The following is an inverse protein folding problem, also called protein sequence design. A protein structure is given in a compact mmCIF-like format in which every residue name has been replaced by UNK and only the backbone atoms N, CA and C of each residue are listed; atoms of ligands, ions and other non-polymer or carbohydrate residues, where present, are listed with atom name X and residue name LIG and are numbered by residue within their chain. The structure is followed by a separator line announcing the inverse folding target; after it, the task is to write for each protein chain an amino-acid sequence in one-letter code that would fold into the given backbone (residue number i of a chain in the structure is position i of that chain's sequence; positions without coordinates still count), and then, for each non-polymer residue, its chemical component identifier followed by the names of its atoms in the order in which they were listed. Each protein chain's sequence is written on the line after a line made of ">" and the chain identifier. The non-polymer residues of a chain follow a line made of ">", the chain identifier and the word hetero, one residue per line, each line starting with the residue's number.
data_IF_013972653012
#
_entry.id   IF_013972653012
#
_cell.length_a   1.000
_cell.length_b   1.000
_cell.length_c   1.000
_cell.angle_alpha   90.00
_cell.angle_beta   90.00
_cell.angle_gamma   90.00
#
_symmetry.space_group_name_H-M   'P 1'
#
loop_
_entity.id
_entity.type
_entity.pdbx_description
1 polymer ?
#
# COMPACT_ATOMS: atom_id res chain seq x y z
N UNK A 1 -53.21 59.22 -17.41
CA UNK A 1 -52.34 57.86 -17.54
C UNK A 1 -53.57 56.57 -17.66
N UNK A 2 -53.08 55.98 -18.72
CA UNK A 2 -53.88 55.43 -20.20
C UNK A 2 -54.61 53.95 -19.26
N UNK A 3 -56.12 53.87 -19.15
CA UNK A 3 -56.60 53.16 -18.93
C UNK A 3 -56.02 51.66 -19.04
N UNK A 4 -55.63 51.49 -20.04
CA UNK A 4 -54.81 50.14 -20.87
C UNK A 4 -53.55 49.66 -19.38
N UNK A 5 -52.66 50.71 -19.27
CA UNK A 5 -52.08 50.57 -18.41
C UNK A 5 -52.02 49.84 -17.23
N UNK A 6 -53.59 50.27 -16.18
CA UNK A 6 -54.08 50.21 -15.58
C UNK A 6 -54.38 48.98 -15.55
N UNK A 7 -54.80 48.54 -16.57
CA UNK A 7 -55.51 47.09 -16.50
C UNK A 7 -54.76 46.15 -16.89
N UNK A 8 -53.49 46.41 -17.35
CA UNK A 8 -52.17 45.50 -17.58
C UNK A 8 -51.52 44.97 -16.54
N UNK A 9 -51.78 46.25 -15.73
CA UNK A 9 -51.34 45.94 -13.95
C UNK A 9 -51.87 45.30 -12.94
N UNK A 10 -53.21 45.40 -13.38
CA UNK A 10 -54.05 44.41 -12.53
C UNK A 10 -54.07 42.97 -12.73
N UNK A 11 -53.61 42.76 -13.94
CA UNK A 11 -53.47 41.32 -14.09
C UNK A 11 -52.17 41.04 -14.64
N UNK A 12 -51.25 41.41 -14.82
CA UNK A 12 -50.32 40.96 -14.81
C UNK A 12 -49.30 41.24 -13.54
N UNK A 13 -49.73 41.93 -12.63
CA UNK A 13 -48.83 41.52 -10.93
C UNK A 13 -49.34 40.40 -10.35
N UNK A 14 -50.87 39.82 -10.85
CA UNK A 14 -51.25 38.69 -9.95
C UNK A 14 -50.76 37.07 -10.73
N UNK A 15 -50.93 37.66 -11.59
CA UNK A 15 -50.22 36.49 -12.94
C UNK A 15 -48.75 36.12 -12.49
N UNK A 16 -47.64 37.23 -12.26
CA UNK A 16 -46.79 36.99 -11.96
C UNK A 16 -46.72 36.64 -10.60
N UNK A 17 -46.94 37.13 -10.00
CA UNK A 17 -47.19 36.31 -8.27
C UNK A 17 -47.73 34.96 -8.32
N UNK A 18 -48.34 34.12 -8.95
CA UNK A 18 -48.80 33.59 -8.96
C UNK A 18 -47.87 32.30 -9.40
N UNK A 19 -47.11 32.22 -10.75
CA UNK A 19 -46.01 31.81 -11.16
C UNK A 19 -45.11 32.03 -10.22
N UNK A 20 -44.43 32.97 -9.51
CA UNK A 20 -43.29 32.74 -8.73
C UNK A 20 -43.92 32.16 -7.44
N UNK A 21 -45.03 31.77 -6.90
CA UNK A 21 -45.78 31.05 -6.06
C UNK A 21 -45.05 29.88 -6.13
N UNK A 22 -45.79 29.39 -7.36
CA UNK A 22 -46.05 28.28 -7.89
C UNK A 22 -44.34 27.81 -8.07
N UNK A 23 -43.43 28.25 -8.03
CA UNK A 23 -42.27 28.21 -8.21
C UNK A 23 -41.18 28.09 -7.06
N UNK A 24 -41.78 28.72 -6.27
CA UNK A 24 -41.12 29.01 -5.24
C UNK A 24 -41.66 28.39 -3.62
N UNK A 25 -42.94 27.97 -3.78
CA UNK A 25 -43.66 26.90 -3.06
C UNK A 25 -43.02 25.71 -3.07
N UNK A 26 -42.88 24.84 -3.84
CA UNK A 26 -42.32 23.74 -4.49
C UNK A 26 -40.74 23.82 -3.73
N UNK A 27 -40.27 24.85 -4.21
CA UNK A 27 -38.54 24.96 -4.08
C UNK A 27 -38.30 24.95 -2.02
N UNK A 28 -39.49 25.85 -1.28
CA UNK A 28 -39.27 26.13 -0.45
C UNK A 28 -39.96 24.25 0.59
N UNK A 29 -40.96 23.53 -0.13
CA UNK A 29 -41.45 22.38 0.28
C UNK A 29 -40.82 21.55 0.54
N UNK A 30 -39.27 21.63 -0.58
CA UNK A 30 -38.37 20.54 -1.01
C UNK A 30 -37.46 20.93 0.28
N UNK A 31 -36.92 22.10 0.69
CA UNK A 31 -35.79 22.26 1.46
C UNK A 31 -36.74 21.81 3.00
N UNK A 32 -37.81 22.21 3.41
CA UNK A 32 -38.43 22.00 4.52
C UNK A 32 -38.36 20.49 4.90
N UNK A 33 -38.92 19.84 3.92
CA UNK A 33 -39.70 18.28 3.48
C UNK A 33 -38.31 17.75 3.90
N UNK A 34 -37.40 17.96 4.27
CA UNK A 34 -35.94 17.23 4.70
C UNK A 34 -35.48 16.28 3.50
N UNK A 35 -35.69 16.16 1.90
CA UNK A 35 -35.53 16.04 0.73
C UNK A 35 -33.67 16.08 0.78
N UNK A 36 -33.69 17.30 0.84
CA UNK A 36 -32.04 17.53 0.99
C UNK A 36 -31.47 16.63 2.00
N UNK A 37 -32.19 16.25 3.42
CA UNK A 37 -31.36 15.29 4.73
C UNK A 37 -31.44 13.95 4.13
N UNK A 38 -32.35 13.90 3.08
CA UNK A 38 -32.22 12.12 2.82
C UNK A 38 -31.54 12.21 1.66
N UNK A 39 -31.51 12.84 0.90
CA UNK A 39 -30.41 12.61 -0.29
C UNK A 39 -29.16 12.63 0.23
N UNK A 40 -28.52 13.55 1.01
CA UNK A 40 -27.48 13.57 1.59
C UNK A 40 -27.20 12.01 2.48
N UNK A 41 -28.27 11.39 3.27
CA UNK A 41 -28.10 10.31 3.50
C UNK A 41 -27.87 9.01 2.85
N UNK A 42 -28.56 9.07 1.71
CA UNK A 42 -28.50 8.10 0.53
C UNK A 42 -26.68 8.02 -0.03
N UNK A 43 -26.53 9.39 0.02
CA UNK A 43 -25.56 9.32 -0.74
C UNK A 43 -23.86 8.44 0.68
N UNK A 44 -24.62 9.18 1.75
CA UNK A 44 -23.32 8.47 2.63
C UNK A 44 -23.54 7.63 2.64
N UNK A 45 -24.89 6.70 2.85
CA UNK A 45 -24.97 5.00 2.85
C UNK A 45 -24.13 4.27 1.63
N UNK A 46 -24.31 5.17 0.06
CA UNK A 46 -23.92 4.44 -0.47
C UNK A 46 -22.56 4.59 -0.35
N UNK A 47 -21.88 6.10 -0.25
CA UNK A 47 -20.24 5.98 0.18
C UNK A 47 -19.64 5.02 1.37
N UNK A 48 -20.63 4.50 2.17
CA UNK A 48 -20.18 3.68 3.32
C UNK A 48 -20.04 2.41 2.59
N UNK A 49 -21.26 1.71 2.11
CA UNK A 49 -20.86 0.01 1.23
C UNK A 49 -19.76 0.37 0.10
N UNK A 50 -19.30 1.31 -0.86
CA UNK A 50 -18.70 1.34 -1.95
C UNK A 50 -16.80 1.23 -0.76
N UNK A 51 -16.59 1.71 0.43
CA UNK A 51 -15.49 2.04 1.16
C UNK A 51 -15.32 0.51 2.07
N UNK A 52 -16.22 -0.19 2.49
CA UNK A 52 -16.98 -1.43 3.02
C UNK A 52 -16.19 -2.47 1.72
N UNK A 53 -16.80 -2.53 0.81
CA UNK A 53 -16.50 -3.52 -0.45
C UNK A 53 -14.94 -3.30 -0.39
N UNK A 54 -14.32 -1.89 -0.18
CA UNK A 54 -12.92 -1.91 -1.01
C UNK A 54 -11.95 -2.40 0.34
N UNK A 55 -12.56 -2.30 1.39
CA UNK A 55 -11.95 -2.72 2.62
C UNK A 55 -11.72 -4.53 2.64
N UNK A 56 -12.89 -4.66 2.60
CA UNK A 56 -12.87 -6.12 2.16
C UNK A 56 -11.99 -6.65 1.26
N UNK A 57 -12.41 -5.94 -0.08
CA UNK A 57 -10.93 -6.85 -0.86
C UNK A 57 -9.70 -6.38 -0.57
N UNK A 58 -9.53 -5.61 -0.38
CA UNK A 58 -7.85 -4.70 0.27
C UNK A 58 -7.59 -5.35 0.85
N UNK A 59 -8.23 -6.00 2.24
CA UNK A 59 -7.73 -6.57 3.47
C UNK A 59 -7.63 -8.19 2.83
N UNK A 60 -8.71 -8.66 2.42
CA UNK A 60 -8.70 -10.09 1.89
C UNK A 60 -7.01 -10.39 1.23
N UNK A 61 -6.80 -9.45 0.57
CA UNK A 61 -5.45 -9.44 -0.75
C UNK A 61 -4.13 -9.55 0.40
N UNK A 62 -4.33 -7.88 1.53
CA UNK A 62 -3.48 -8.17 2.27
C UNK A 62 -2.83 -9.30 3.32
N UNK A 63 -4.23 -9.87 3.98
CA UNK A 63 -3.97 -10.78 4.68
C UNK A 63 -3.73 -12.16 4.18
N UNK A 64 -4.41 -12.48 3.09
CA UNK A 64 -4.57 -14.20 2.83
C UNK A 64 -3.50 -14.17 1.23
N UNK A 65 -3.49 -13.08 0.38
CA UNK A 65 -2.54 -13.73 -0.50
C UNK A 65 -0.89 -13.01 -0.23
N UNK A 66 -0.24 -11.45 -0.04
CA UNK A 66 0.30 -11.02 0.24
C UNK A 66 0.92 -11.84 1.35
N UNK A 67 0.44 -11.41 2.36
CA UNK A 67 0.81 -11.72 4.09
C UNK A 67 1.66 -13.46 3.44
N UNK A 68 1.06 -14.57 2.64
CA UNK A 68 0.99 -15.84 2.52
C UNK A 68 2.99 -16.15 2.11
N UNK A 69 3.31 -15.26 1.71
CA UNK A 69 5.21 -15.29 1.41
C UNK A 69 5.53 -16.02 3.27
N UNK A 70 5.18 -16.04 4.42
CA UNK A 70 5.70 -16.77 5.36
C UNK A 70 6.11 -17.89 5.50
N UNK A 71 4.53 -18.36 4.48
CA UNK A 71 4.74 -20.15 3.76
C UNK A 71 5.88 -20.69 3.46
N UNK A 72 6.47 -19.78 2.20
CA UNK A 72 7.87 -20.36 1.73
C UNK A 72 8.58 -20.54 2.97
N UNK A 73 8.73 -19.86 4.35
CA UNK A 73 9.92 -20.67 5.05
C UNK A 73 10.01 -21.81 4.97
N UNK A 74 9.61 -22.88 5.15
CA UNK A 74 9.68 -24.35 5.31
C UNK A 74 10.37 -24.27 3.64
N UNK A 75 10.19 -24.07 2.76
CA UNK A 75 11.09 -24.57 1.21
C UNK A 75 12.32 -23.84 1.45
N UNK A 76 12.48 -22.51 1.90
CA UNK A 76 13.26 -21.64 1.92
C UNK A 76 14.52 -22.75 3.37
N UNK A 77 13.74 -23.38 3.75
CA UNK A 77 14.56 -23.73 5.13
C UNK A 77 14.91 -25.45 4.94
N UNK A 78 14.39 -26.42 3.47
CA UNK A 78 14.51 -27.79 3.29
C UNK A 78 16.15 -27.05 2.46
N UNK A 79 15.85 -26.12 1.48
CA UNK A 79 16.96 -25.37 0.90
C UNK A 79 18.45 -24.92 1.48
N UNK A 80 17.90 -24.41 2.24
CA UNK A 80 18.96 -24.36 2.73
C UNK A 80 19.36 -25.62 4.35
N UNK A 81 19.11 -26.69 4.55
CA UNK A 81 19.14 -27.58 4.78
C UNK A 81 20.09 -28.30 3.98
N UNK A 82 19.65 -28.80 2.51
CA UNK A 82 20.54 -29.29 1.34
C UNK A 82 21.67 -28.73 1.47
N UNK A 83 21.98 -27.16 1.21
CA UNK A 83 22.75 -27.11 1.12
C UNK A 83 23.77 -26.77 2.41
N UNK A 84 23.67 -26.76 3.45
CA UNK A 84 24.21 -26.97 4.88
C UNK A 84 24.88 -28.50 4.34
N UNK A 85 23.99 -29.40 4.38
CA UNK A 85 24.38 -30.96 4.20
C UNK A 85 25.64 -31.00 2.48
N UNK A 86 25.54 -30.80 1.61
CA UNK A 86 26.00 -30.98 0.43
C UNK A 86 27.47 -29.92 0.43
N UNK A 87 27.52 -28.98 1.68
CA UNK A 87 28.70 -28.21 1.33
C UNK A 87 29.68 -28.12 2.70
N UNK A 88 28.84 -29.90 3.82
CA UNK A 88 29.20 -30.12 4.86
C UNK A 88 29.41 -28.94 5.59
N UNK A 89 28.57 -28.45 6.23
CA UNK A 89 28.93 -26.59 7.09
C UNK A 89 27.92 -26.72 7.85
N UNK A 90 28.15 -26.31 9.06
CA UNK A 90 26.85 -25.34 9.93
C UNK A 90 26.59 -24.17 9.45
N UNK A 91 25.35 -23.65 9.83
CA UNK A 91 24.41 -22.03 9.39
C UNK A 91 25.29 -21.37 10.09
N UNK A 92 26.21 -21.35 11.05
CA UNK A 92 27.34 -19.82 10.99
C UNK A 92 28.15 -19.84 10.09
N UNK A 93 28.84 -21.04 9.90
CA UNK A 93 29.86 -21.14 8.75
C UNK A 93 28.85 -20.24 7.36
N UNK A 94 28.02 -20.82 7.15
CA UNK A 94 27.10 -20.66 5.96
C UNK A 94 26.97 -18.97 5.95
N UNK A 95 26.89 -18.57 7.26
CA UNK A 95 26.39 -17.02 7.21
C UNK A 95 27.97 -16.38 7.00
N UNK A 96 29.09 -16.71 6.73
CA UNK A 96 30.65 -16.35 6.37
C UNK A 96 30.65 -16.95 5.10
N UNK A 97 30.26 -17.81 4.66
CA UNK A 97 30.56 -18.27 3.43
C UNK A 97 30.00 -17.90 1.97
N UNK A 98 30.64 -16.61 1.37
CA UNK A 98 30.28 -16.49 0.15
C UNK A 98 29.61 -17.41 -0.92
N UNK A 99 29.87 -18.33 -1.08
CA UNK A 99 29.71 -19.79 -2.39
C UNK A 99 28.21 -20.31 -1.73
N UNK A 100 28.33 -20.46 -0.43
CA UNK A 100 27.13 -21.42 -0.52
C UNK A 100 26.15 -20.68 0.05
N UNK A 101 26.32 -19.51 0.36
CA UNK A 101 25.20 -17.94 0.19
C UNK A 101 24.51 -18.19 -1.00
N UNK A 102 25.61 -18.61 -2.32
CA UNK A 102 25.39 -18.05 -3.94
C UNK A 102 24.47 -19.23 -4.16
N UNK A 103 25.25 -20.44 -3.81
CA UNK A 103 24.38 -21.70 -4.40
C UNK A 103 22.80 -21.82 -3.78
N UNK A 104 22.40 -21.15 -2.19
CA UNK A 104 21.44 -20.75 -1.79
C UNK A 104 20.46 -20.20 -2.32
N UNK A 105 20.90 -19.40 -2.94
CA UNK A 105 20.26 -18.11 -3.50
C UNK A 105 19.81 -18.60 -4.85
N UNK A 106 20.86 -19.00 -5.76
CA UNK A 106 20.45 -19.55 -6.86
C UNK A 106 19.72 -20.85 -6.98
N UNK A 107 19.10 -21.82 -5.75
CA UNK A 107 18.22 -22.24 -5.85
C UNK A 107 16.90 -21.88 -5.29
N UNK A 108 16.87 -21.11 -4.42
CA UNK A 108 15.87 -20.50 -4.06
C UNK A 108 15.13 -19.56 -4.66
N UNK A 109 15.84 -19.36 -6.03
CA UNK A 109 15.68 -17.77 -6.87
C UNK A 109 14.08 -18.36 -7.64
N UNK A 110 14.13 -19.36 -8.43
CA UNK A 110 13.09 -20.11 -9.21
C UNK A 110 11.65 -20.04 -8.34
N UNK A 111 11.89 -20.41 -6.65
CA UNK A 111 10.73 -20.36 -6.02
C UNK A 111 10.18 -19.53 -5.33
N UNK A 112 11.15 -18.22 -5.17
CA UNK A 112 10.70 -17.18 -5.04
C UNK A 112 9.93 -16.10 -6.52
N UNK A 113 10.40 -16.48 -7.72
CA UNK A 113 9.78 -15.96 -8.56
C UNK A 113 8.34 -16.55 -8.90
N UNK A 114 8.53 -17.91 -8.42
CA UNK A 114 6.98 -18.44 -8.22
C UNK A 114 5.96 -17.81 -7.17
N UNK A 115 6.53 -17.70 -6.48
CA UNK A 115 5.89 -17.29 -5.04
C UNK A 115 5.50 -15.69 -5.47
N UNK A 116 5.68 -14.87 -6.69
CA UNK A 116 5.80 -13.27 -6.53
C UNK A 116 4.22 -13.38 -7.46
N UNK A 117 4.62 -14.41 -9.15
CA UNK A 117 3.15 -14.73 -9.67
C UNK A 117 2.47 -15.24 -8.78
N UNK A 118 2.17 -16.11 -8.26
CA UNK A 118 1.34 -16.41 -7.30
C UNK A 118 0.48 -15.72 -6.34
N UNK A 119 1.19 -14.67 -5.58
CA UNK A 119 1.05 -13.65 -4.70
C UNK A 119 0.24 -12.46 -5.78
N UNK A 120 0.63 -12.21 -7.00
CA UNK A 120 0.01 -11.05 -7.52
C UNK A 120 0.71 -9.76 -6.88
N UNK A 121 2.38 -10.21 -6.29
CA UNK A 121 2.54 -8.82 -5.74
C UNK A 121 3.34 -7.82 -6.90
N UNK A 122 3.78 -6.73 -6.88
CA UNK A 122 4.75 -5.77 -7.24
C UNK A 122 6.50 -6.56 -7.11
N UNK A 123 6.38 -7.21 -6.36
CA UNK A 123 8.02 -7.59 -5.88
C UNK A 123 8.19 -8.45 -4.98
N UNK A 124 9.13 -9.13 -4.64
CA UNK A 124 9.64 -10.12 -3.80
C UNK A 124 10.83 -10.26 -3.25
N UNK A 125 11.66 -9.96 -1.67
CA UNK A 125 12.78 -10.25 -2.16
C UNK A 125 13.16 -11.48 -0.76
N UNK A 126 14.40 -11.56 -0.76
CA UNK A 126 14.89 -12.63 0.09
C UNK A 126 16.38 -11.54 0.91
N UNK A 127 17.00 -11.71 1.80
CA UNK A 127 17.71 -10.69 2.13
C UNK A 127 18.41 -11.97 3.42
N UNK A 128 19.93 -12.59 3.15
CA UNK A 128 20.32 -13.09 3.86
C UNK A 128 21.07 -12.11 4.87
N UNK A 129 21.20 -12.14 6.70
CA UNK A 129 21.81 -11.32 7.59
C UNK A 129 22.60 -12.24 8.06
N UNK A 130 23.43 -11.48 9.47
CA UNK A 130 24.31 -11.82 9.89
C UNK A 130 24.51 -11.27 11.10
N UNK A 131 23.97 -11.41 12.17
CA UNK A 131 24.34 -10.61 13.44
C UNK A 131 25.36 -9.68 13.71
N UNK A 132 26.68 -10.33 13.21
CA UNK A 132 27.77 -9.72 13.15
C UNK A 132 27.76 -8.02 12.69
N UNK A 133 27.20 -8.01 11.56
CA UNK A 133 26.67 -6.94 10.69
C UNK A 133 25.82 -5.87 10.73
N UNK A 134 24.98 -5.89 11.82
CA UNK A 134 23.96 -5.48 12.13
C UNK A 134 24.15 -3.75 12.51
N UNK A 135 25.24 -3.82 13.25
CA UNK A 135 25.51 -2.40 13.87
C UNK A 135 26.76 -1.48 13.15
N UNK A 136 27.17 -2.14 12.13
CA UNK A 136 27.71 -1.28 10.86
C UNK A 136 27.20 -0.99 9.66
N UNK A 137 27.58 -0.19 8.68
CA UNK A 137 27.98 -0.31 7.42
C UNK A 137 28.21 -1.39 6.85
N UNK A 138 27.21 -2.61 6.27
CA UNK A 138 27.57 -3.38 6.02
C UNK A 138 26.42 -4.10 3.93
N UNK A 139 27.11 -5.02 3.62
CA UNK A 139 26.63 -5.32 2.24
C UNK A 139 25.77 -6.70 2.81
N UNK A 140 24.58 -6.97 2.24
CA UNK A 140 23.87 -8.01 2.47
C UNK A 140 23.57 -8.58 1.48
N UNK A 141 23.79 -10.03 1.61
CA UNK A 141 23.66 -10.77 0.06
C UNK A 141 22.26 -10.97 0.22
N UNK A 142 21.48 -11.08 -1.26
CA UNK A 142 20.11 -11.64 -1.69
C UNK A 142 19.70 -10.86 -2.91
N UNK A 143 18.62 -11.13 -3.21
CA UNK A 143 17.69 -10.65 -4.22
C UNK A 143 16.60 -9.68 -4.32
N UNK A 144 16.30 -8.50 -4.87
CA UNK A 144 15.19 -8.19 -4.72
C UNK A 144 14.62 -8.15 -6.61
N UNK A 145 13.31 -8.86 -6.64
CA UNK A 145 13.14 -9.11 -8.05
C UNK A 145 12.21 -8.31 -7.86
N UNK A 146 11.38 -7.50 -8.82
CA UNK A 146 10.19 -6.37 -9.23
C UNK A 146 9.23 -6.89 -10.40
N UNK A 147 8.37 -7.33 -10.60
CA UNK A 147 7.36 -7.17 -11.38
C UNK A 147 6.64 -5.70 -11.67
N UNK A 148 7.23 -5.30 -13.44
CA UNK A 148 6.58 -4.19 -13.49
C UNK A 148 5.24 -4.49 -14.27
N UNK A 149 4.30 -5.40 -14.27
CA UNK A 149 2.83 -5.50 -14.77
C UNK A 149 1.91 -6.50 -13.52
N UNK A 150 2.07 -6.64 -12.38
CA UNK A 150 1.30 -7.49 -11.53
C UNK A 150 0.21 -8.10 -11.99
N UNK A 151 -0.50 -7.39 -12.80
CA UNK A 151 -1.60 -7.77 -12.91
C UNK A 151 -2.00 -8.62 -14.62
N UNK A 152 -0.61 -8.62 -14.93
CA UNK A 152 -0.72 -9.66 -16.17
C UNK A 152 0.53 -10.11 -16.08
N UNK A 153 -0.13 -12.06 -15.90
CA UNK A 153 1.21 -12.55 -15.92
C UNK A 153 1.59 -13.41 -17.19
N UNK A 154 3.34 -12.86 -17.59
CA UNK A 154 3.41 -13.40 -18.64
C UNK A 154 4.40 -14.77 -18.68
N UNK A 155 4.29 -15.43 -19.14
CA UNK A 155 4.66 -16.95 -19.07
C UNK A 155 6.15 -16.93 -19.33
N UNK A 156 7.01 -15.40 -19.93
CA UNK A 156 8.42 -15.25 -20.58
C UNK A 156 9.12 -14.53 -19.43
N UNK A 157 8.39 -14.22 -18.24
CA UNK A 157 9.11 -13.12 -17.23
C UNK A 157 9.92 -11.82 -18.11
N UNK A 158 8.97 -11.35 -19.26
CA UNK A 158 10.14 -10.19 -19.45
C UNK A 158 9.61 -8.99 -18.74
N UNK A 159 8.55 -9.00 -18.28
CA UNK A 159 7.63 -8.07 -16.90
C UNK A 159 8.57 -7.99 -15.74
N UNK A 160 9.81 -9.20 -15.77
CA UNK A 160 10.67 -9.10 -14.29
C UNK A 160 12.03 -8.54 -14.33
N UNK A 161 12.14 -7.61 -13.01
CA UNK A 161 13.39 -7.45 -12.97
C UNK A 161 13.97 -7.25 -12.13
N UNK A 162 15.31 -7.70 -12.06
CA UNK A 162 16.44 -7.88 -11.09
C UNK A 162 16.89 -6.65 -10.84
N UNK A 163 15.97 -5.97 -9.28
CA UNK A 163 16.59 -4.55 -8.56
C UNK A 163 17.47 -5.03 -7.90
N UNK A 164 17.94 -5.91 -7.05
CA UNK A 164 19.14 -6.50 -6.32
C UNK A 164 19.13 -7.98 -6.23
N UNK A 165 21.12 -8.11 -6.39
CA UNK A 165 20.87 -10.02 -6.24
C UNK A 165 22.34 -9.86 -7.59
N UNK A 166 23.04 -10.77 -7.81
CA UNK A 166 23.95 -10.98 -8.52
C UNK A 166 23.89 -11.39 -9.95
N UNK A 167 24.59 -10.63 -10.96
CA UNK A 167 23.85 -11.03 -12.28
C UNK A 167 23.44 -12.63 -12.60
N UNK A 168 24.18 -13.41 -12.15
CA UNK A 168 24.06 -14.83 -12.27
C UNK A 168 22.83 -15.38 -11.71
N UNK A 169 21.74 -14.80 -11.28
CA UNK A 169 20.16 -14.92 -10.93
C UNK A 169 19.66 -14.67 -11.78
N UNK A 170 19.64 -13.69 -12.50
CA UNK A 170 19.55 -12.75 -13.77
C UNK A 170 19.61 -13.32 -14.61
N UNK A 171 20.45 -14.39 -15.17
CA UNK A 171 21.08 -15.00 -16.45
C UNK A 171 20.53 -16.25 -16.16
N UNK A 172 20.29 -16.45 -15.19
CA UNK A 172 19.79 -18.37 -14.82
C UNK A 172 17.90 -18.19 -14.57
N UNK A 173 17.88 -16.70 -14.15
CA UNK A 173 16.25 -16.70 -14.40
C UNK A 173 15.73 -16.00 -15.97
N UNK A 174 16.55 -15.92 -16.71
CA UNK A 174 16.13 -15.37 -17.75
C UNK A 174 15.53 -13.19 -17.33
N UNK A 175 15.37 -13.23 -16.32
CA UNK A 175 14.91 -11.58 -16.43
C UNK A 175 16.33 -10.71 -16.20
N UNK A 176 15.76 -9.62 -16.81
CA UNK A 176 16.36 -8.51 -17.22
C UNK A 176 16.59 -7.71 -15.92
N UNK A 177 18.19 -6.90 -15.87
CA UNK A 177 18.56 -6.18 -14.57
C UNK A 177 17.79 -4.96 -14.90
N UNK A 178 17.02 -4.11 -13.88
CA UNK A 178 16.35 -2.62 -13.64
C UNK A 178 18.03 -2.09 -13.37
N UNK A 179 17.50 -0.72 -13.69
CA UNK A 179 18.48 0.45 -14.38
C UNK A 179 18.81 0.81 -13.13
N UNK A 180 18.13 0.42 -11.79
CA UNK A 180 18.95 1.12 -10.75
C UNK A 180 19.29 -0.57 -9.83
N UNK A 181 20.01 -1.05 -10.83
CA UNK A 181 20.57 -2.43 -9.88
C UNK A 181 21.59 -2.28 -9.31
N UNK A 182 21.95 -3.13 -8.56
CA UNK A 182 23.35 -3.55 -7.40
C UNK A 182 23.21 -5.00 -6.82
N UNK A 183 24.46 -5.41 -6.79
CA UNK A 183 25.27 -6.84 -6.30
C UNK A 183 24.25 -7.07 -5.33
N UNK A 184 24.24 -6.18 -4.18
CA UNK A 184 23.74 -6.33 -2.70
C UNK A 184 23.12 -5.25 -2.03
N UNK A 185 22.09 -5.58 -0.95
CA UNK A 185 21.90 -4.70 -0.20
C UNK A 185 22.77 -4.04 0.67
N UNK A 186 22.70 -2.69 0.98
CA UNK A 186 23.65 -2.13 1.81
C UNK A 186 22.56 -1.33 2.59
N UNK A 187 22.49 -1.39 4.08
CA UNK A 187 22.50 -1.15 5.09
C UNK A 187 23.44 -0.43 6.62
N UNK A 188 22.99 0.67 6.84
CA UNK A 188 23.85 1.08 7.94
C UNK A 188 23.21 1.56 9.40
N UNK A 189 23.29 -0.21 10.15
CA UNK A 189 23.02 0.31 11.32
C UNK A 189 23.57 1.31 12.30
N UNK A 190 24.63 1.81 12.30
CA UNK A 190 25.39 3.01 13.19
C UNK A 190 24.53 4.32 12.59
N UNK A 191 23.44 4.27 11.45
CA UNK A 191 23.01 5.25 10.65
C UNK A 191 21.27 4.82 10.31
N UNK A 192 20.69 4.29 11.22
CA UNK A 192 19.52 3.36 10.72
C UNK A 192 18.15 4.47 9.80
N UNK A 193 18.07 4.32 8.77
CA UNK A 193 16.72 4.98 8.29
C UNK A 193 15.50 4.57 8.22
N UNK A 194 14.69 5.04 8.11
CA UNK A 194 13.24 4.56 8.38
C UNK A 194 12.87 3.68 7.22
N UNK A 195 13.31 3.75 5.73
CA UNK A 195 13.36 3.01 4.76
C UNK A 195 14.44 1.94 4.74
N UNK A 196 15.12 1.54 5.93
CA UNK A 196 15.27 0.29 5.91
C UNK A 196 14.81 -0.06 7.40
N UNK A 197 13.51 -0.29 8.01
CA UNK A 197 12.80 -0.68 8.55
C UNK A 197 12.42 -2.16 8.53
N UNK A 198 12.11 -1.98 7.14
CA UNK A 198 11.63 -3.38 6.25
C UNK A 198 12.67 -4.44 6.65
N UNK A 199 13.48 -4.34 6.92
CA UNK A 199 15.05 -4.88 7.10
C UNK A 199 15.04 -5.40 8.70
N UNK A 200 15.64 -4.22 8.95
CA UNK A 200 15.58 -4.07 10.87
C UNK A 200 14.64 -5.09 11.76
N UNK A 201 13.08 -4.24 11.80
CA UNK A 201 12.33 -4.60 12.22
C UNK A 201 11.99 -6.08 12.77
N UNK A 202 11.69 -6.59 11.28
CA UNK A 202 11.48 -7.94 11.69
C UNK A 202 12.31 -8.61 12.15
N UNK A 203 13.55 -8.89 11.64
CA UNK A 203 14.90 -9.36 12.32
C UNK A 203 15.21 -9.07 13.48
N UNK A 204 15.34 -7.89 13.99
CA UNK A 204 15.55 -7.60 15.74
C UNK A 204 14.40 -7.94 16.39
N UNK A 205 13.24 -8.07 15.86
CA UNK A 205 11.97 -8.64 16.52
C UNK A 205 12.24 -10.70 16.49
N UNK A 206 12.40 -11.01 15.80
CA UNK A 206 12.74 -12.13 16.14
C UNK A 206 14.19 -12.98 16.87
N UNK A 207 14.90 -11.99 17.01
CA UNK A 207 16.29 -12.00 18.25
C UNK A 207 15.58 -11.97 19.31
N UNK A 208 14.82 -11.00 20.11
CA UNK A 208 14.27 -11.05 20.90
C UNK A 208 13.13 -11.80 21.20
N UNK A 209 12.46 -11.98 20.43
CA UNK A 209 11.12 -13.22 20.98
C UNK A 209 11.66 -14.28 20.10
N UNK A 210 12.45 -15.16 20.37
CA UNK A 210 12.93 -16.37 20.09
C UNK A 210 11.69 -17.67 20.38
N UNK A 211 10.59 -17.32 21.10
CA UNK A 211 9.84 -18.65 21.20
C UNK A 211 8.48 -17.89 20.09
N UNK A 212 8.81 -16.68 19.66
CA UNK A 212 7.43 -16.59 18.47
C UNK A 212 7.60 -17.40 17.41
N UNK A 213 6.22 -17.30 16.81
CA UNK A 213 6.23 -18.21 15.16
C UNK A 213 6.72 -16.78 14.13
N UNK A 214 7.27 -17.17 13.55
CA UNK A 214 7.87 -15.97 12.66
C UNK A 214 7.02 -14.76 11.84
N UNK A 215 5.69 -15.32 11.87
CA UNK A 215 4.46 -14.87 10.62
C UNK A 215 3.78 -14.12 12.37
N UNK A 216 4.31 -14.26 13.20
CA UNK A 216 3.41 -13.33 14.28
C UNK A 216 4.66 -12.13 14.56
N UNK A 217 5.83 -12.40 13.90
CA UNK A 217 6.97 -10.85 14.17
C UNK A 217 6.97 -10.27 12.51
N UNK A 218 5.82 -10.69 11.73
CA UNK A 218 5.97 -9.73 10.31
C UNK A 218 5.52 -8.12 10.62
N UNK A 219 6.15 -7.53 9.77
CA UNK A 219 6.03 -6.34 9.55
C UNK A 219 5.60 -5.65 8.28
N UNK A 220 4.69 -4.82 8.46
CA UNK A 220 4.23 -3.88 7.13
C UNK A 220 5.21 -2.76 7.20
N UNK A 221 5.66 -2.01 6.13
CA UNK A 221 6.07 -0.95 6.51
C UNK A 221 5.45 0.35 6.52
N UNK A 222 6.27 1.01 6.58
CA UNK A 222 5.70 2.69 5.70
C UNK A 222 5.91 2.84 4.60
N UNK A 223 5.03 3.50 3.75
CA UNK A 223 5.79 3.56 1.92
C UNK A 223 6.68 4.66 2.41
N UNK A 224 7.97 3.94 1.93
CA UNK A 224 9.17 4.46 1.37
C UNK A 224 9.61 4.19 -0.02
N UNK A 225 10.98 4.93 -0.14
CA UNK A 225 11.64 4.20 -1.66
C UNK A 225 13.25 3.91 -1.40
N UNK A 226 13.28 2.80 -1.74
CA UNK A 226 15.00 2.59 -2.05
C UNK A 226 16.04 3.50 -2.16
N UNK A 227 16.77 4.08 -1.33
CA UNK A 227 17.66 5.04 -1.55
C UNK A 227 18.76 4.86 -3.08
N UNK A 228 18.60 3.72 -3.50
CA UNK A 228 19.22 3.77 -4.89
C UNK A 228 19.07 3.85 -5.88
N UNK A 229 17.41 4.01 -5.98
CA UNK A 229 16.67 3.84 -6.92
C UNK A 229 16.37 5.79 -7.09
N UNK A 230 17.57 6.17 -7.25
CA UNK A 230 17.40 7.50 -7.97
C UNK A 230 17.25 8.12 -8.83
N UNK A 231 16.08 7.34 -9.72
CA UNK A 231 15.95 7.91 -11.63
C UNK A 231 14.25 7.54 -11.27
N UNK A 232 13.30 6.87 -10.38
CA UNK A 232 11.86 6.50 -10.38
C UNK A 232 11.80 6.62 -8.46
N UNK A 233 10.65 7.68 -8.72
CA UNK A 233 10.12 7.70 -7.37
C UNK A 233 9.46 6.45 -7.15
N UNK A 234 10.05 5.06 -6.98
CA UNK A 234 9.27 4.14 -6.96
C UNK A 234 9.12 3.88 -5.45
N UNK A 235 7.79 4.24 -4.83
CA UNK A 235 7.60 3.95 -3.51
C UNK A 235 6.32 2.83 -3.36
N UNK A 236 6.92 1.91 -2.26
CA UNK A 236 6.41 0.59 -2.15
C UNK A 236 5.88 0.88 -0.39
N UNK A 237 4.93 -0.36 -0.35
CA UNK A 237 4.68 -1.09 0.77
C UNK A 237 5.38 -2.22 0.90
N UNK A 238 5.94 -2.77 2.01
CA UNK A 238 6.46 -4.29 2.08
C UNK A 238 5.79 -4.99 2.87
N UNK A 239 5.36 -6.46 2.93
CA UNK A 239 5.11 -7.10 3.93
C UNK A 239 6.48 -8.30 4.38
N UNK A 240 7.47 -8.02 5.51
CA UNK A 240 8.72 -9.07 5.63
C UNK A 240 8.25 -9.50 6.79
N UNK A 241 9.11 -10.99 6.91
CA UNK A 241 9.27 -11.78 7.85
C UNK A 241 10.61 -12.82 7.61
N UNK A 242 11.03 -12.30 9.44
CA UNK A 242 12.11 -13.16 9.44
C UNK A 242 12.39 -14.40 9.24
N UNK A 243 13.67 -14.96 8.62
CA UNK A 243 13.67 -16.24 8.56
C UNK A 243 14.91 -16.76 9.70
N UNK A 244 14.29 -18.02 10.58
CA UNK A 244 14.86 -18.80 11.38
C UNK A 244 15.44 -20.34 11.01
N UNK A 245 16.86 -20.60 11.15
CA UNK A 245 17.24 -22.55 11.22
C UNK A 245 17.49 -22.26 12.22
N UNK A 246 16.84 -23.58 13.15
CA UNK A 246 16.85 -23.81 14.35
C UNK A 246 17.07 -22.60 15.26
N UNK A 247 18.26 -22.39 16.14
CA UNK A 247 18.37 -21.29 16.98
C UNK A 247 19.01 -19.84 16.18
N UNK A 248 19.06 -19.89 14.79
CA UNK A 248 19.62 -18.63 14.27
C UNK A 248 18.97 -18.12 13.42
N UNK A 249 18.69 -16.85 13.78
CA UNK A 249 18.37 -16.09 12.03
C UNK A 249 19.12 -15.72 11.43
N UNK A 250 18.32 -16.05 9.96
CA UNK A 250 19.57 -15.72 9.14
C UNK A 250 19.11 -15.00 7.86
N UNK A 251 17.95 -14.64 7.83
CA UNK A 251 18.12 -13.24 7.38
C UNK A 251 16.39 -13.18 7.40
N UNK A 252 15.88 -12.47 6.33
CA UNK A 252 14.37 -12.00 6.27
C UNK A 252 14.16 -12.29 4.35
N UNK A 253 12.72 -12.63 4.63
CA UNK A 253 12.23 -12.59 3.20
C UNK A 253 10.83 -11.87 3.28
N UNK A 254 10.05 -11.24 1.98
CA UNK A 254 9.71 -10.47 2.02
C UNK A 254 8.89 -10.33 0.59
N UNK A 255 7.45 -9.43 0.29
CA UNK A 255 7.03 -9.11 -1.00
C UNK A 255 6.87 -7.43 -0.66
N UNK A 256 6.70 -7.06 -1.84
CA UNK A 256 6.53 -5.76 -2.14
C UNK A 256 5.12 -5.39 -2.95
N UNK A 257 4.42 -4.17 -2.86
CA UNK A 257 3.68 -3.67 -3.27
C UNK A 257 3.71 -2.46 -3.88
N UNK A 258 4.18 -2.10 -4.84
CA UNK A 258 3.81 -0.50 -5.44
C UNK A 258 2.97 -0.14 -5.00
N UNK A 259 2.91 1.00 -4.79
CA UNK A 259 1.99 2.04 -4.41
C UNK A 259 1.07 2.73 -5.56
N UNK A 260 1.86 2.52 -6.90
CA UNK A 260 0.83 2.69 -7.87
C UNK A 260 -0.03 1.32 -8.50
N UNK A 261 0.77 0.16 -7.91
CA UNK A 261 -0.34 -0.96 -8.04
C UNK A 261 -1.18 -0.87 -6.72
N UNK A 262 -1.53 -0.30 -5.68
CA UNK A 262 -1.96 0.10 -4.96
C UNK A 262 -3.59 0.78 -4.95
N UNK A 263 -2.97 1.93 -5.83
CA UNK A 263 -4.00 3.06 -6.64
C UNK A 263 -4.65 2.38 -7.93
N UNK A 264 -4.25 0.79 -8.44
CA UNK A 264 -5.24 0.40 -9.02
C UNK A 264 -6.27 -0.09 -8.22
N UNK A 265 -6.15 -0.12 -7.19
CA UNK A 265 -7.29 -0.88 -6.57
C UNK A 265 -8.72 0.03 -6.45
N UNK A 266 -7.98 1.45 -6.58
CA UNK A 266 -8.94 2.66 -6.64
C UNK A 266 -9.58 3.00 -8.07
N UNK A 267 -10.80 2.38 -7.98
CA UNK A 267 -11.39 2.60 -9.24
C UNK A 267 -11.73 3.76 -9.67
N UNK A 268 -12.14 4.67 -10.52
CA UNK A 268 -12.74 6.18 -10.50
C UNK A 268 -14.03 5.83 -10.92
N UNK A 269 -14.65 4.67 -11.50
CA UNK A 269 -15.76 4.28 -12.22
C UNK A 269 -16.96 3.95 -11.13
N UNK A 270 -16.22 3.95 -9.69
CA UNK A 270 -17.33 3.61 -8.15
C UNK A 270 -17.51 5.02 -7.78
N UNK A 271 -16.79 6.24 -8.25
CA UNK A 271 -16.90 7.26 -7.69
C UNK A 271 -17.68 8.14 -8.96
N UNK A 272 -18.98 8.73 -8.51
CA UNK A 272 -20.43 9.14 -9.33
C UNK A 272 -19.09 10.34 -9.82
N UNK A 273 -18.78 10.67 -11.50
CA UNK A 273 -18.34 11.61 -12.02
C UNK A 273 -18.54 12.49 -12.09
N UNK A 274 -19.57 13.05 -11.65
CA UNK A 274 -20.19 14.42 -11.39
C UNK A 274 -20.32 14.96 -9.78
N UNK A 275 -19.37 14.02 -8.65
CA UNK A 275 -19.29 14.28 -7.24
C UNK A 275 -17.85 14.64 -7.42
N UNK A 276 -17.56 15.58 -6.56
CA UNK A 276 -16.09 15.67 -5.86
C UNK A 276 -15.83 14.78 -4.96
N UNK A 277 -15.01 13.36 -5.10
CA UNK A 277 -14.74 12.36 -4.58
C UNK A 277 -13.30 11.60 -4.53
N UNK A 278 -12.70 11.21 -3.82
CA UNK A 278 -11.49 10.18 -3.76
C UNK A 278 -11.35 9.15 -2.48
N UNK A 279 -10.74 8.37 -2.98
CA UNK A 279 -10.21 7.57 -1.88
C UNK A 279 -8.70 7.58 -1.59
N UNK A 280 -9.01 7.32 -0.18
CA UNK A 280 -6.96 6.98 0.41
C UNK A 280 -7.47 6.10 1.07
N UNK A 281 -6.16 4.80 0.56
CA UNK A 281 -5.83 4.36 1.90
C UNK A 281 -4.43 5.05 2.72
N UNK A 282 -4.51 5.01 4.15
CA UNK A 282 -3.43 5.81 4.96
C UNK A 282 -3.32 4.97 6.10
N UNK A 283 -2.22 5.13 6.52
CA UNK A 283 -2.30 4.45 8.07
C UNK A 283 -1.75 5.96 9.42
N UNK A 284 -2.66 5.46 9.85
CA UNK A 284 -2.74 6.33 11.48
C UNK A 284 -1.73 6.36 12.48
N UNK A 285 -1.29 7.12 12.97
CA UNK A 285 -0.14 7.12 13.68
C UNK A 285 -0.84 7.42 14.97
N UNK A 286 0.08 7.24 16.07
CA UNK A 286 -0.01 7.30 17.63
C UNK A 286 -0.56 8.47 18.21
N UNK A 287 -0.50 9.61 17.11
CA UNK A 287 -0.59 11.26 17.33
C UNK A 287 -2.01 11.53 16.88
N UNK A 288 -2.67 10.29 16.21
CA UNK A 288 -4.28 10.23 14.92
C UNK A 288 -3.85 11.32 14.08
N UNK A 289 -2.76 11.01 13.49
CA UNK A 289 -2.41 11.62 12.19
C UNK A 289 -2.65 10.81 11.34
N UNK A 290 -3.10 10.65 10.24
CA UNK A 290 -3.39 9.91 9.17
C UNK A 290 -2.04 10.38 7.56
N UNK A 291 -1.34 9.45 7.55
CA UNK A 291 -0.10 9.36 6.27
C UNK A 291 -0.84 9.13 5.36
N UNK A 292 -1.46 9.58 4.24
CA UNK A 292 -1.55 9.11 2.64
C UNK A 292 -0.69 7.91 1.97
N UNK A 293 -1.13 6.94 2.09
CA UNK A 293 0.26 5.81 1.01
C UNK A 293 -0.68 5.78 -0.16
N UNK A 294 -1.95 5.83 -0.81
CA UNK A 294 -2.32 5.34 -2.06
C UNK A 294 -3.68 6.17 -2.19
N UNK A 295 -4.16 6.20 -3.34
CA UNK A 295 -5.35 7.41 -3.53
C UNK A 295 -5.67 8.06 -4.70
N UNK A 296 -6.82 8.10 -4.93
CA UNK A 296 -7.67 8.50 -6.22
C UNK A 296 -8.55 9.44 -6.35
N UNK A 297 -9.12 10.19 -7.20
CA UNK A 297 -9.97 10.95 -7.04
C UNK A 297 -9.46 12.72 -6.96
N UNK A 298 -10.67 13.38 -7.02
CA UNK A 298 -10.52 14.63 -7.32
C UNK A 298 -9.90 15.31 -5.40
N UNK A 299 -10.57 14.64 -4.44
CA UNK A 299 -10.66 15.32 -3.50
C UNK A 299 -9.38 14.39 -2.58
N UNK A 300 -8.88 13.57 -3.31
CA UNK A 300 -7.60 12.65 -2.78
C UNK A 300 -6.41 13.89 -3.53
N UNK A 301 -6.45 13.91 -4.70
CA UNK A 301 -5.17 15.25 -5.08
C UNK A 301 -5.28 16.42 -4.38
N UNK A 302 -6.41 16.70 -3.82
CA UNK A 302 -6.44 18.02 -2.96
C UNK A 302 -5.68 17.61 -1.30
N UNK A 303 -5.90 16.50 -0.98
CA UNK A 303 -5.43 16.27 0.08
C UNK A 303 -3.82 15.76 0.20
N UNK A 304 -3.51 15.08 -0.81
CA UNK A 304 -2.23 14.76 -1.32
C UNK A 304 -0.68 15.73 -1.49
N UNK A 305 -1.54 16.95 -2.09
CA UNK A 305 -0.54 18.29 -2.86
C UNK A 305 0.13 18.59 -2.03
N UNK A 306 -0.12 19.06 -0.28
CA UNK A 306 0.43 19.54 0.04
C UNK A 306 1.17 18.69 1.12
N UNK A 307 1.21 17.70 1.30
CA UNK A 307 1.91 16.99 3.05
C UNK A 307 1.25 15.16 3.02
N UNK A 308 0.61 15.32 2.03
CA UNK A 308 0.13 13.61 2.29
C UNK A 308 -0.41 12.98 3.80
N UNK A 309 -0.66 14.03 4.72
CA UNK A 309 -1.02 14.25 5.97
C UNK A 309 -2.12 14.89 6.15
N UNK A 310 -2.93 14.27 7.20
CA UNK A 310 -4.56 14.82 7.68
C UNK A 310 -4.67 14.38 9.06
N UNK A 311 -5.83 15.23 9.38
CA UNK A 311 -6.55 14.62 10.79
C UNK A 311 -7.83 14.58 10.01
N UNK A 312 -8.76 13.75 11.12
CA UNK A 312 -10.46 13.56 11.09
C UNK A 312 -11.08 14.16 12.19
N UNK A 313 -11.78 15.04 12.25
CA UNK A 313 -12.96 15.01 13.53
C UNK A 313 -13.94 14.57 12.98
N UNK A 314 -14.46 13.50 14.18
CA UNK A 314 -15.64 13.22 13.53
C UNK A 314 -16.91 14.47 14.09
N UNK A 315 -17.79 14.68 13.31
CA UNK A 315 -18.56 15.49 13.49
C UNK A 315 -20.19 14.07 13.33
N UNK A 316 -20.54 13.06 12.84
CA UNK A 316 -22.35 12.24 13.12
C UNK A 316 -22.19 11.58 12.47
N UNK A 317 -22.14 10.31 13.41
CA UNK A 317 -22.58 9.23 12.77
C UNK A 317 -21.27 8.31 12.62
N UNK A 318 -20.66 7.69 10.82
CA UNK A 318 -19.36 7.38 10.58
C UNK A 318 -18.75 8.10 9.63
N UNK A 319 -19.48 9.66 9.73
CA UNK A 319 -18.66 10.83 9.29
C UNK A 319 -17.67 12.05 9.58
N UNK A 320 -16.79 11.99 9.59
CA UNK A 320 -15.31 13.15 10.06
C UNK A 320 -15.23 13.98 9.05
N UNK A 321 -14.89 14.99 9.36
CA UNK A 321 -14.41 16.21 8.80
C UNK A 321 -12.56 15.97 8.69
N UNK A 322 -12.45 16.31 7.41
CA UNK A 322 -10.85 16.11 7.01
C UNK A 322 -10.53 17.56 7.36
N UNK A 323 -9.87 18.12 8.62
CA UNK A 323 -9.08 18.61 8.80
C UNK A 323 -7.78 19.66 8.12
N UNK A 324 -7.77 21.09 8.23
CA UNK A 324 -6.62 21.40 7.39
C UNK A 324 -6.29 21.30 5.56
N UNK A 325 -7.63 21.03 5.31
CA UNK A 325 -7.34 21.00 4.19
C UNK A 325 -9.23 20.79 3.49
N UNK A 326 -8.87 21.78 2.09
CA UNK A 326 -10.64 22.35 1.58
C UNK A 326 -10.07 22.14 -0.16
N UNK A 327 -11.59 21.63 -0.36
CA UNK A 327 -11.78 21.92 -1.99
C UNK A 327 -12.37 23.15 -2.38
N UNK A 328 -11.49 24.10 -3.08
CA UNK A 328 -11.88 25.57 -3.17
C UNK A 328 -11.92 26.41 -1.60
N UNK A 329 -13.44 26.78 -1.16
CA UNK A 329 -13.92 27.14 -0.08
C UNK A 329 -14.82 26.34 0.52
N UNK A 330 -14.63 24.47 0.38
CA UNK A 330 -15.41 23.95 0.86
C UNK A 330 -14.65 22.94 1.58
N UNK A 331 -15.32 22.80 2.84
CA UNK A 331 -15.11 21.59 3.63
C UNK A 331 -15.05 20.08 3.12
N UNK A 332 -13.91 19.25 3.21
CA UNK A 332 -13.84 18.11 3.17
C UNK A 332 -14.29 16.74 3.68
N UNK A 333 -15.41 16.42 3.79
CA UNK A 333 -15.63 14.51 4.69
C UNK A 333 -15.42 13.33 3.92
N UNK A 334 -14.84 12.47 5.13
CA UNK A 334 -14.60 11.18 4.72
C UNK A 334 -15.69 10.08 5.49
N UNK A 335 -15.00 9.13 5.38
CA UNK A 335 -15.99 7.56 5.88
C UNK A 335 -14.47 6.84 6.25
N UNK A 336 -14.58 6.22 7.18
CA UNK A 336 -13.26 5.80 7.51
C UNK A 336 -13.58 4.11 7.76
N UNK A 337 -13.16 2.96 7.25
CA UNK A 337 -13.39 1.66 8.03
C UNK A 337 -11.66 1.32 7.72
N UNK A 338 -11.33 0.69 8.85
CA UNK A 338 -9.93 0.31 9.25
C UNK A 338 -9.89 -0.71 8.55
N UNK A 339 -8.34 -1.29 7.99
CA UNK A 339 -8.02 -3.00 8.03
C UNK A 339 -7.62 -3.64 9.13
N UNK A 340 -7.61 -4.57 9.25
CA UNK A 340 -6.89 -5.33 10.31
C UNK A 340 -5.97 -5.70 9.88
N UNK A 341 -4.72 -5.51 10.35
CA UNK A 341 -3.46 -6.33 9.50
C UNK A 341 -2.78 -7.66 10.23
N UNK A 342 -3.47 -8.18 11.53
CA UNK A 342 -2.58 -8.58 12.79
C UNK A 342 -3.99 -9.79 13.39
#
# INVERSE_FOLDING_TARGET
>A
MNRKKRLMTIFLVPLIAVIVAQGLVPLLAMIFSGIRSKMSGNVIDMDNHTVENRQVVLENDMVEHWRSIYKEQNLLNDTLSQVLDDQGIDIKKFLQDDNAQMQYLNQTFPDMVDALQYNTTSGVFLILANEQKLQNRANYRGFFIRDSDPQNKTASNTDLLLERGSKELSQNGSISLDSAWTTDFTFDGSRRRSCDDFFYIPYEAAMEHFGARMVDLGYWSKPFVLEDSSMDNHYMITYTVPLRYGDTIYGVVGIEISVSYLESYFTVSSLDSNLNAGYALAIKDDDGVYHAIAGKGTLYDAVSRDTRSFTLTQQKDNISKVDGVKAGKQDIYAVEKAIDLY
#
